data_IF_263027037962
#
_entry.id   IF_263027037962
#
_cell.length_a   1.000
_cell.length_b   1.000
_cell.length_c   1.000
_cell.angle_alpha   90.00
_cell.angle_beta   90.00
_cell.angle_gamma   90.00
#
_symmetry.space_group_name_H-M   'P 1'
#
loop_
_entity.id
_entity.type
_entity.pdbx_description
1 polymer ?
#
# COMPACT_ATOMS: atom_id res chain seq x y z
N UNK A 1 -17.33 14.01 11.05
CA UNK A 1 -16.58 13.69 9.64
C UNK A 1 -17.72 13.89 8.33
N UNK A 2 -17.86 15.05 7.80
CA UNK A 2 -19.11 15.10 7.06
C UNK A 2 -18.41 15.06 5.40
N UNK A 3 -17.63 15.13 5.09
CA UNK A 3 -17.11 14.87 3.81
C UNK A 3 -15.53 14.13 3.55
N UNK A 4 -15.60 13.66 2.13
CA UNK A 4 -14.07 12.50 2.34
C UNK A 4 -13.76 12.84 0.57
N UNK A 5 -12.89 12.71 0.37
CA UNK A 5 -12.41 12.81 -1.43
C UNK A 5 -12.50 11.36 -1.69
N UNK A 6 -12.63 11.00 -3.30
CA UNK A 6 -12.41 9.57 -3.58
C UNK A 6 -11.28 9.67 -4.21
N UNK A 7 -9.73 10.28 -3.80
CA UNK A 7 -9.27 9.94 -4.47
C UNK A 7 -8.34 9.12 -2.92
N UNK A 8 -7.90 7.74 -3.66
CA UNK A 8 -6.69 7.22 -2.84
C UNK A 8 -5.60 7.95 -2.51
N UNK A 9 -5.21 8.46 -1.18
CA UNK A 9 -4.52 9.06 -0.42
C UNK A 9 -3.05 7.92 -0.61
N UNK A 10 -2.83 7.14 0.33
CA UNK A 10 -1.83 6.31 0.47
C UNK A 10 -2.20 5.10 0.54
N UNK A 11 -1.35 4.31 0.47
CA UNK A 11 -1.27 2.75 0.78
C UNK A 11 -0.95 2.59 2.52
N UNK A 12 -1.66 2.02 2.92
CA UNK A 12 -1.96 1.37 4.57
C UNK A 12 -0.33 -0.02 4.15
N UNK A 13 0.79 0.47 4.85
CA UNK A 13 1.77 -0.60 4.63
C UNK A 13 1.68 -1.33 6.25
N UNK A 14 2.10 -2.38 5.97
CA UNK A 14 1.65 -3.36 7.44
C UNK A 14 2.72 -4.46 7.22
N UNK A 15 3.88 -4.82 8.16
CA UNK A 15 4.81 -5.95 7.87
C UNK A 15 4.37 -6.75 9.06
N UNK A 16 4.03 -8.37 8.98
CA UNK A 16 4.58 -9.54 10.10
C UNK A 16 6.11 -9.28 10.13
N UNK A 17 6.41 -9.25 11.20
CA UNK A 17 7.84 -9.36 12.06
C UNK A 17 8.32 -10.54 12.65
N UNK A 18 9.02 -11.15 12.62
CA UNK A 18 9.48 -12.55 13.27
C UNK A 18 10.48 -12.37 13.96
N UNK A 19 11.27 -12.60 15.38
CA UNK A 19 12.44 -12.48 15.60
C UNK A 19 13.46 -13.44 15.07
N UNK A 20 14.54 -13.40 14.24
CA UNK A 20 15.62 -13.95 13.35
C UNK A 20 15.77 -15.49 14.35
N UNK A 21 16.06 -14.95 15.72
CA UNK A 21 16.96 -16.44 16.49
C UNK A 21 15.69 -17.19 17.06
N UNK A 22 14.49 -16.48 17.18
CA UNK A 22 13.50 -17.85 16.92
C UNK A 22 13.12 -18.95 15.62
N UNK A 23 13.24 -18.28 14.71
CA UNK A 23 13.51 -18.88 13.08
C UNK A 23 13.92 -19.69 12.86
N UNK A 24 15.40 -19.20 13.22
CA UNK A 24 16.71 -20.24 13.59
C UNK A 24 16.84 -21.35 14.45
N UNK A 25 16.10 -21.54 15.27
CA UNK A 25 15.22 -23.19 16.22
C UNK A 25 14.67 -23.91 15.76
N UNK A 26 13.59 -23.36 14.19
CA UNK A 26 13.05 -24.05 13.74
C UNK A 26 13.68 -24.80 12.67
N UNK A 27 13.25 -25.87 11.76
CA UNK A 27 13.78 -26.92 11.01
C UNK A 27 13.60 -25.86 9.69
N UNK A 28 14.59 -26.28 8.85
CA UNK A 28 14.46 -25.54 7.34
C UNK A 28 13.29 -25.90 6.66
N UNK A 29 12.47 -27.14 6.71
CA UNK A 29 11.26 -27.85 6.13
C UNK A 29 10.15 -26.82 6.71
N UNK A 30 10.08 -26.63 7.92
CA UNK A 30 9.47 -26.04 9.00
C UNK A 30 8.96 -24.24 9.07
N UNK A 31 10.51 -24.11 8.26
CA UNK A 31 10.93 -22.60 7.70
C UNK A 31 9.95 -22.13 6.41
N UNK A 32 9.90 -23.19 6.04
CA UNK A 32 9.80 -22.89 4.23
C UNK A 32 8.06 -22.71 4.09
N UNK A 33 7.36 -23.83 5.47
CA UNK A 33 6.30 -24.04 5.43
C UNK A 33 5.51 -22.84 6.16
N UNK A 34 6.14 -22.02 7.03
CA UNK A 34 5.90 -20.60 7.69
C UNK A 34 5.79 -19.64 6.63
N UNK A 35 6.74 -19.59 6.01
CA UNK A 35 6.95 -18.67 4.73
C UNK A 35 5.59 -18.91 3.74
N UNK A 36 5.28 -20.26 3.30
CA UNK A 36 4.17 -20.63 2.67
C UNK A 36 3.09 -19.76 3.29
N UNK A 37 2.68 -20.00 3.96
CA UNK A 37 1.62 -19.73 4.87
C UNK A 37 1.16 -18.29 4.78
N UNK A 38 2.58 -17.81 5.49
CA UNK A 38 2.23 -16.30 5.99
C UNK A 38 2.28 -15.45 4.25
N UNK A 39 2.95 -16.36 2.84
CA UNK A 39 2.40 -15.73 2.16
C UNK A 39 0.84 -16.02 1.46
N UNK A 40 0.51 -16.98 1.81
CA UNK A 40 -1.12 -17.10 1.45
C UNK A 40 -1.72 -16.12 2.34
N UNK A 41 -1.38 -16.23 3.56
CA UNK A 41 -2.33 -15.61 4.60
C UNK A 41 -2.48 -14.05 3.94
N UNK A 42 -1.48 -13.16 4.02
CA UNK A 42 -1.16 -11.93 3.12
C UNK A 42 -1.85 -11.80 1.77
N UNK A 43 -1.88 -12.90 1.12
CA UNK A 43 -2.79 -13.13 0.02
C UNK A 43 -4.52 -12.58 0.45
N UNK A 44 -4.78 -13.51 1.25
CA UNK A 44 -6.25 -13.83 2.01
C UNK A 44 -6.57 -12.28 1.94
N UNK A 45 -5.41 -11.93 3.33
CA UNK A 45 -5.82 -10.67 4.17
C UNK A 45 -6.43 -9.60 3.61
N UNK A 46 -4.87 -9.25 2.10
CA UNK A 46 -5.50 -8.09 1.12
C UNK A 46 -6.42 -8.25 0.47
N UNK A 47 -7.61 -9.00 0.33
CA UNK A 47 -8.58 -9.40 -0.27
C UNK A 47 -9.77 -9.12 0.80
N UNK A 48 -9.46 -9.33 1.77
CA UNK A 48 -10.39 -9.28 3.24
C UNK A 48 -10.83 -7.84 3.20
N UNK A 49 -9.59 -7.06 3.64
CA UNK A 49 -8.70 -5.65 3.78
C UNK A 49 -9.71 -4.66 2.58
N UNK A 50 -9.53 -5.07 1.17
CA UNK A 50 -10.11 -4.36 0.20
C UNK A 50 -11.67 -4.06 0.27
N UNK A 51 -12.09 -5.45 0.51
CA UNK A 51 -13.62 -5.64 1.00
C UNK A 51 -14.21 -4.78 1.95
N UNK A 52 -13.40 -4.63 2.99
CA UNK A 52 -13.75 -4.33 4.46
C UNK A 52 -14.33 -2.70 3.79
N UNK A 53 -12.64 -1.90 3.03
CA UNK A 53 -12.69 -0.21 2.86
C UNK A 53 -14.07 -0.37 2.14
N UNK A 54 -14.15 -1.22 1.31
CA UNK A 54 -15.94 -0.85 0.32
C UNK A 54 -16.63 -1.03 1.45
N UNK A 55 -16.88 -1.77 2.35
CA UNK A 55 -17.92 -2.03 2.95
C UNK A 55 -18.23 -0.58 3.96
N UNK A 56 -17.34 -0.70 4.56
CA UNK A 56 -17.13 0.93 5.61
C UNK A 56 -17.25 2.21 4.69
N UNK A 57 -17.04 2.39 3.70
CA UNK A 57 -16.94 3.51 2.64
C UNK A 57 -18.71 3.46 2.23
N UNK A 58 -19.14 2.52 1.82
CA UNK A 58 -21.20 2.44 1.79
C UNK A 58 -21.28 2.51 3.33
N UNK A 59 -20.78 1.81 4.26
CA UNK A 59 -21.63 2.52 5.43
C UNK A 59 -21.43 3.65 6.06
N UNK A 60 -20.01 4.46 5.63
CA UNK A 60 -20.45 5.77 5.55
C UNK A 60 -21.12 6.61 5.23
N UNK A 61 -21.08 6.66 3.93
CA UNK A 61 -22.22 7.20 3.01
C UNK A 61 -23.70 7.36 3.23
N UNK A 62 -23.84 5.91 3.93
CA UNK A 62 -25.61 5.67 4.48
C UNK A 62 -25.66 6.51 5.73
N UNK A 63 -24.29 6.73 6.42
CA UNK A 63 -24.48 7.24 7.65
C UNK A 63 -24.56 9.48 7.34
N UNK A 64 -24.71 9.91 6.29
CA UNK A 64 -24.06 10.82 5.80
C UNK A 64 -23.06 11.52 5.17
N UNK A 65 -21.68 10.70 5.53
CA UNK A 65 -20.89 11.41 4.63
C UNK A 65 -20.43 11.07 3.10
N UNK A 66 -20.57 12.50 2.46
CA UNK A 66 -20.76 12.67 1.44
C UNK A 66 -19.22 12.61 0.35
N UNK A 67 -19.08 11.29 -0.70
CA UNK A 67 -17.88 11.43 -1.17
C UNK A 67 -18.12 12.25 -2.40
N UNK A 68 -16.91 13.11 -2.21
CA UNK A 68 -16.59 14.10 -3.18
C UNK A 68 -15.77 13.54 -3.94
N UNK A 69 -16.21 13.92 -5.54
CA UNK A 69 -15.27 13.13 -7.08
C UNK A 69 -14.08 14.02 -6.84
N UNK A 70 -12.78 13.79 -6.95
CA UNK A 70 -11.53 14.42 -7.43
C UNK A 70 -11.76 14.41 -8.43
N UNK A 71 -11.59 15.89 -9.36
CA UNK A 71 -11.22 16.07 -10.58
C UNK A 71 -10.00 15.87 -11.08
N UNK A 72 -9.77 15.31 -12.19
CA UNK A 72 -8.70 14.62 -12.95
C UNK A 72 -7.60 15.16 -13.03
N UNK A 73 -7.53 16.48 -13.39
CA UNK A 73 -6.79 17.90 -13.36
C UNK A 73 -5.95 17.87 -11.95
N UNK A 74 -6.67 17.59 -10.63
CA UNK A 74 -6.55 17.75 -9.60
C UNK A 74 -5.68 16.57 -8.85
N UNK A 75 -6.13 15.47 -9.73
CA UNK A 75 -5.38 14.31 -9.38
C UNK A 75 -3.90 14.32 -9.65
N UNK A 76 -3.87 14.50 -11.07
CA UNK A 76 -2.50 15.13 -11.68
C UNK A 76 -1.72 15.92 -11.27
N UNK A 77 -1.88 17.40 -10.77
CA UNK A 77 -1.24 18.13 -10.31
C UNK A 77 -0.63 17.56 -8.57
N UNK A 78 -2.02 16.65 -8.06
CA UNK A 78 -0.99 16.60 -6.82
C UNK A 78 -0.32 15.01 -7.04
N UNK A 79 -0.46 14.75 -7.94
CA UNK A 79 0.55 13.28 -8.34
C UNK A 79 1.59 14.16 -8.41
N UNK A 80 2.24 14.82 -9.28
CA UNK A 80 2.99 16.16 -9.53
C UNK A 80 3.62 16.57 -8.69
N UNK A 81 2.94 17.23 -7.59
CA UNK A 81 3.90 17.47 -6.45
C UNK A 81 4.04 16.71 -5.81
N UNK A 82 3.24 15.64 -5.74
CA UNK A 82 4.05 14.77 -4.52
C UNK A 82 5.20 14.28 -4.94
N UNK A 83 5.31 13.86 -6.53
CA UNK A 83 6.77 13.21 -7.01
C UNK A 83 7.98 14.31 -7.01
N UNK A 84 7.63 15.40 -7.10
CA UNK A 84 8.83 16.52 -6.41
C UNK A 84 9.05 16.26 -5.62
N UNK A 85 8.25 16.35 -4.05
CA UNK A 85 8.48 16.12 -2.72
C UNK A 85 9.50 15.06 -2.62
N UNK A 86 8.93 13.73 -3.71
CA UNK A 86 9.65 12.62 -3.25
C UNK A 86 11.15 12.83 -3.12
N UNK A 87 11.44 13.50 -4.79
CA UNK A 87 12.85 14.20 -5.02
C UNK A 87 13.54 14.95 -3.98
N UNK A 88 12.44 15.58 -3.15
CA UNK A 88 13.30 16.36 -2.15
C UNK A 88 13.53 15.75 -1.23
N UNK A 89 12.73 14.98 -0.70
CA UNK A 89 13.07 14.17 1.08
C UNK A 89 14.44 12.97 0.48
N UNK A 90 14.90 12.94 -0.91
CA UNK A 90 15.85 12.19 -1.09
C UNK A 90 17.22 12.69 -0.35
N UNK A 91 17.56 11.78 0.60
CA UNK A 91 18.90 12.42 1.60
C UNK A 91 18.47 13.08 2.51
N UNK A 92 17.30 13.19 3.34
CA UNK A 92 16.74 13.50 4.21
C UNK A 92 16.06 12.44 5.05
N UNK A 93 15.02 12.03 4.10
CA UNK A 93 14.38 10.52 5.04
C UNK A 93 14.85 9.30 4.42
N UNK A 94 15.48 9.02 3.62
CA UNK A 94 15.72 7.83 2.69
C UNK A 94 16.56 8.31 1.23
N UNK A 95 17.50 7.33 1.24
CA UNK A 95 18.60 7.65 0.15
C UNK A 95 17.97 7.43 -1.58
N UNK A 96 18.62 8.38 -2.13
CA UNK A 96 18.11 8.26 -3.49
C UNK A 96 18.11 7.02 -4.39
N UNK A 97 19.26 5.95 -4.31
CA UNK A 97 18.86 4.68 -4.62
C UNK A 97 17.95 3.82 -4.07
N UNK A 98 17.07 4.24 -2.80
CA UNK A 98 16.02 3.62 -2.15
C UNK A 98 14.95 3.59 -2.74
N UNK A 99 14.74 5.52 -3.39
CA UNK A 99 13.62 5.99 -4.04
C UNK A 99 13.48 5.26 -5.72
N UNK A 100 14.77 5.33 -6.30
CA UNK A 100 14.93 4.73 -7.61
C UNK A 100 14.64 3.21 -7.76
N UNK A 101 15.21 2.43 -6.71
CA UNK A 101 14.49 1.22 -6.31
C UNK A 101 12.98 1.04 -6.27
N UNK A 102 12.38 1.66 -5.87
CA UNK A 102 11.21 2.17 -4.99
C UNK A 102 9.97 1.96 -6.74
N UNK A 103 10.49 2.79 -7.08
CA UNK A 103 9.87 3.97 -8.92
C UNK A 103 10.52 2.58 -9.83
N UNK A 104 11.17 1.61 -9.42
CA UNK A 104 11.90 0.94 -10.59
C UNK A 104 10.56 -0.53 -10.64
N UNK A 105 10.52 -0.93 -9.64
CA UNK A 105 9.60 -1.68 -8.62
C UNK A 105 8.34 -1.48 -9.01
N UNK A 106 7.76 -0.55 -8.65
CA UNK A 106 6.16 0.25 -8.98
C UNK A 106 5.98 0.09 -10.48
N UNK A 107 6.82 0.50 -11.11
CA UNK A 107 6.72 0.86 -13.02
C UNK A 107 6.84 -0.31 -13.09
N UNK A 108 7.76 -1.35 -13.13
CA UNK A 108 7.58 -3.23 -13.64
C UNK A 108 6.48 -3.33 -13.53
N UNK A 109 5.85 -2.96 -11.99
CA UNK A 109 4.38 -3.90 -11.57
C UNK A 109 3.22 -3.02 -12.46
N UNK A 110 3.15 -2.24 -12.64
CA UNK A 110 2.41 -0.98 -13.17
C UNK A 110 2.57 -1.59 -14.94
N UNK A 111 3.55 -1.54 -15.22
CA UNK A 111 3.85 -1.97 -16.66
C UNK A 111 3.25 -3.88 -16.89
N UNK A 112 3.36 -4.51 -15.73
CA UNK A 112 2.65 -5.86 -15.98
C UNK A 112 1.14 -5.92 -15.38
N UNK A 113 0.72 -4.93 -14.58
CA UNK A 113 -0.56 -5.19 -14.47
C UNK A 113 -1.74 -4.33 -15.00
N UNK A 114 -1.27 -3.37 -16.63
CA UNK A 114 -1.61 -2.31 -16.83
C UNK A 114 -3.13 -3.56 -17.54
N UNK A 115 -4.10 -2.93 -16.94
CA UNK A 115 -5.82 -3.06 -17.30
C UNK A 115 -6.33 -2.15 -17.95
#
# INVERSE_FOLDING_TARGET
VKFMTSMPMSYGIGATVIALDTVKKVSAEDQKTIAAIGKAGSKKLRKVIRKANEDAKTTMTRKGVKVIQTPVAMVDEFTKTAQAMWTEMAGKIYSKEELDMVLKFRDEFRAKNKK
#
